data_IF_056760777737
#
_entry.id   IF_056760777737
#
_cell.length_a   1.000
_cell.length_b   1.000
_cell.length_c   1.000
_cell.angle_alpha   90.00
_cell.angle_beta   90.00
_cell.angle_gamma   90.00
#
_symmetry.space_group_name_H-M   'P 1'
#
loop_
_entity.id
_entity.type
_entity.pdbx_description
1 polymer ?
#
# COMPACT_ATOMS: atom_id res chain seq x y z
N UNK A 1 -6.73 -20.30 5.28
CA UNK A 1 -7.29 -18.86 4.75
C UNK A 1 -5.90 -17.84 4.80
N UNK A 2 -5.88 -17.34 6.47
CA UNK A 2 -4.59 -16.41 6.63
C UNK A 2 -3.51 -16.54 5.93
N UNK A 3 -3.02 -17.50 5.13
CA UNK A 3 -1.55 -17.52 4.26
C UNK A 3 -1.67 -17.09 2.98
N UNK A 4 -3.03 -16.93 2.64
CA UNK A 4 -3.60 -16.99 1.30
C UNK A 4 -4.14 -15.23 1.44
N UNK A 5 -4.40 -14.90 2.59
CA UNK A 5 -4.70 -13.60 2.46
C UNK A 5 -3.02 -12.81 2.15
N UNK A 6 -2.13 -13.67 3.39
CA UNK A 6 -1.23 -12.61 3.26
C UNK A 6 0.11 -12.75 2.06
N UNK A 7 -0.24 -13.95 1.43
CA UNK A 7 0.10 -13.72 0.32
C UNK A 7 0.08 -13.06 -0.91
N UNK A 8 -1.29 -12.90 -0.89
CA UNK A 8 -1.94 -11.50 -2.13
C UNK A 8 -1.31 -10.82 -1.54
N UNK A 9 -1.40 -10.14 -0.10
CA UNK A 9 -1.40 -8.91 0.13
C UNK A 9 0.72 -8.53 0.01
N UNK A 10 0.93 -9.70 0.27
CA UNK A 10 2.40 -9.65 -0.32
C UNK A 10 3.35 -9.09 -1.33
N UNK A 11 1.84 -9.52 -2.05
CA UNK A 11 2.40 -9.67 -4.18
C UNK A 11 2.26 -8.46 -4.21
N UNK A 12 0.51 -7.93 -3.63
CA UNK A 12 0.43 -6.36 -4.05
C UNK A 12 1.48 -5.28 -3.44
N UNK A 13 2.15 -5.54 -2.39
CA UNK A 13 3.28 -4.38 -1.88
C UNK A 13 4.49 -4.83 -2.54
N UNK A 14 4.53 -5.86 -3.33
CA UNK A 14 5.53 -6.32 -4.35
C UNK A 14 5.33 -5.40 -5.41
N UNK A 15 4.65 -5.56 -5.95
CA UNK A 15 4.21 -5.10 -7.20
C UNK A 15 4.11 -3.34 -6.94
N UNK A 16 3.35 -2.84 -6.13
CA UNK A 16 3.92 -1.44 -5.36
C UNK A 16 5.33 -1.04 -5.47
N UNK A 17 5.88 -1.35 -4.53
CA UNK A 17 7.03 -1.49 -4.58
C UNK A 17 7.75 -1.85 -6.18
N UNK A 18 7.87 -2.41 -6.98
CA UNK A 18 8.47 -2.27 -8.17
C UNK A 18 8.17 -1.59 -8.91
N UNK A 19 7.21 -1.21 -8.95
CA UNK A 19 6.17 0.07 -10.16
C UNK A 19 7.11 1.78 -9.43
N UNK A 20 7.51 1.41 -7.88
CA UNK A 20 7.95 3.01 -7.67
C UNK A 20 9.88 2.65 -7.85
N UNK A 21 10.25 2.11 -7.50
CA UNK A 21 11.24 1.99 -8.11
C UNK A 21 11.88 1.84 -9.39
N UNK A 22 10.87 1.27 -10.39
CA UNK A 22 10.95 1.52 -11.89
C UNK A 22 10.48 2.72 -12.27
N UNK A 23 9.77 3.66 -11.58
CA UNK A 23 9.05 4.66 -11.61
C UNK A 23 9.94 5.83 -11.31
N UNK A 24 11.02 5.50 -10.67
CA UNK A 24 11.85 6.44 -9.74
C UNK A 24 13.42 6.46 -11.00
N UNK A 25 13.88 4.66 -10.77
CA UNK A 25 15.64 4.89 -11.80
C UNK A 25 14.73 4.71 -13.15
N UNK A 26 13.80 4.49 -13.81
CA UNK A 26 14.13 3.87 -15.01
C UNK A 26 13.29 4.73 -15.99
N UNK A 27 11.79 5.64 -15.06
CA UNK A 27 11.34 5.99 -16.23
C UNK A 27 11.23 7.96 -15.26
N UNK A 28 11.88 7.95 -14.44
CA UNK A 28 12.06 8.97 -13.67
C UNK A 28 10.77 9.70 -13.52
N UNK A 29 9.82 9.54 -13.64
CA UNK A 29 8.57 10.22 -13.33
C UNK A 29 7.99 9.76 -11.82
N UNK A 30 8.55 9.25 -10.65
CA UNK A 30 8.31 9.52 -9.59
C UNK A 30 9.43 10.32 -8.88
N UNK A 31 9.17 11.13 -8.06
CA UNK A 31 10.26 11.23 -7.23
C UNK A 31 11.02 10.36 -6.10
N UNK A 32 11.89 10.73 -6.11
CA UNK A 32 12.77 9.91 -4.97
C UNK A 32 12.24 9.65 -3.56
N UNK A 33 12.04 11.27 -3.21
CA UNK A 33 10.66 11.53 -1.62
C UNK A 33 9.87 10.54 -2.04
N UNK A 34 9.02 10.32 -2.56
CA UNK A 34 7.85 9.35 -2.74
C UNK A 34 8.28 7.95 -3.19
N UNK A 35 9.30 7.47 -3.72
CA UNK A 35 9.91 6.22 -3.69
C UNK A 35 10.60 6.00 -2.22
N UNK A 36 11.02 6.83 -1.64
CA UNK A 36 11.26 6.44 0.23
C UNK A 36 10.02 6.42 0.83
N UNK A 37 8.56 7.33 0.66
CA UNK A 37 7.63 6.88 1.12
C UNK A 37 7.10 5.74 0.91
N UNK A 38 7.40 5.57 -0.20
CA UNK A 38 6.19 4.33 -0.64
C UNK A 38 6.97 2.80 0.12
N UNK A 39 8.27 2.87 0.36
CA UNK A 39 9.63 1.91 0.93
C UNK A 39 9.05 2.22 2.50
N UNK A 40 8.90 2.98 3.30
CA UNK A 40 8.53 3.03 4.46
C UNK A 40 6.65 2.89 4.62
N UNK A 41 6.15 3.44 3.90
CA UNK A 41 4.99 2.71 3.90
C UNK A 41 4.57 1.36 3.86
N UNK A 42 5.36 0.40 3.09
CA UNK A 42 5.54 -1.05 2.77
C UNK A 42 5.68 -1.53 3.92
N UNK A 43 7.08 -1.11 4.37
CA UNK A 43 7.23 -1.55 5.80
C UNK A 43 6.60 -1.43 6.84
N UNK A 44 6.07 -0.35 6.76
CA UNK A 44 4.90 -0.19 8.16
C UNK A 44 3.74 -0.94 7.92
N UNK A 45 3.19 -0.91 7.05
CA UNK A 45 2.30 -2.48 6.35
C UNK A 45 2.82 -4.02 6.68
N UNK A 46 3.72 -4.28 6.24
CA UNK A 46 4.29 -5.32 6.75
C UNK A 46 4.44 -5.45 8.22
N UNK A 47 5.34 -4.56 9.18
CA UNK A 47 5.29 -5.40 10.23
C UNK A 47 4.04 -4.84 11.04
N UNK A 48 2.78 -3.84 10.98
CA UNK A 48 1.90 -4.16 11.38
C UNK A 48 0.73 -5.22 10.93
N UNK A 49 0.83 -5.68 10.06
CA UNK A 49 0.04 -6.81 9.70
C UNK A 49 0.99 -8.28 10.25
N UNK A 50 2.33 -8.13 10.70
CA UNK A 50 2.45 -9.31 11.55
C UNK A 50 2.21 -8.83 13.08
N UNK A 51 2.44 -7.82 13.78
CA UNK A 51 1.98 -7.10 15.17
C UNK A 51 -0.07 -7.93 15.27
N UNK A 52 -0.13 -7.02 13.86
CA UNK A 52 -2.17 -7.92 14.07
C UNK A 52 -2.50 -9.17 14.35
N UNK A 53 -1.63 -10.02 13.66
CA UNK A 53 -1.88 -11.38 13.16
C UNK A 53 -1.51 -11.96 14.38
N UNK A 54 0.06 -12.31 14.45
CA UNK A 54 0.82 -13.12 15.16
C UNK A 54 1.19 -12.76 16.38
N UNK A 55 1.43 -11.21 17.00
CA UNK A 55 0.84 -10.56 18.19
C UNK A 55 -0.17 -10.41 18.79
N UNK A 56 -1.32 -10.69 17.95
CA UNK A 56 -2.71 -10.35 18.38
C UNK A 56 -3.05 -9.17 19.15
N UNK A 57 -2.16 -8.22 18.47
CA UNK A 57 -2.74 -6.92 18.37
C UNK A 57 -3.61 -6.10 17.72
N UNK A 58 -4.77 -5.63 18.29
CA UNK A 58 -5.94 -5.42 17.22
C UNK A 58 -5.70 -3.87 16.87
N UNK A 59 -4.93 -3.03 17.68
CA UNK A 59 -5.29 -1.81 16.99
C UNK A 59 -4.08 -1.54 16.33
N UNK A 60 -2.87 -2.93 15.47
CA UNK A 60 -2.15 -2.86 14.98
C UNK A 60 -3.10 -2.51 13.48
N UNK A 61 -3.78 -3.04 13.02
CA UNK A 61 -4.80 -3.10 11.93
C UNK A 61 -4.89 -1.33 11.42
N UNK A 62 -4.96 -0.30 12.37
CA UNK A 62 -5.10 0.87 12.14
C UNK A 62 -3.20 1.09 11.20
N UNK A 63 -2.46 0.84 11.70
CA UNK A 63 -1.21 0.88 11.32
C UNK A 63 -1.25 0.71 9.53
N UNK A 64 -2.06 -1.12 9.58
CA UNK A 64 -2.20 -1.49 8.04
C UNK A 64 -3.00 -0.82 7.37
N UNK A 65 -4.10 -0.33 7.88
CA UNK A 65 -4.99 0.65 7.14
C UNK A 65 -3.91 2.31 6.75
N UNK A 66 -3.20 2.96 7.55
CA UNK A 66 -2.66 3.80 7.56
C UNK A 66 -1.76 4.28 6.74
N UNK A 67 -1.13 2.56 6.42
CA UNK A 67 0.32 2.43 5.24
C UNK A 67 -0.73 2.06 4.31
N UNK A 68 -1.33 1.37 3.47
CA UNK A 68 -2.65 1.06 2.81
C UNK A 68 -2.96 2.62 2.03
N UNK A 69 -3.64 3.08 2.66
CA UNK A 69 -3.90 4.67 2.37
C UNK A 69 -3.05 5.79 2.02
N UNK A 70 -1.76 5.67 2.64
CA UNK A 70 -0.76 6.29 2.67
C UNK A 70 -0.24 6.19 0.97
N UNK A 71 -0.02 4.13 0.67
CA UNK A 71 0.61 3.76 -0.47
C UNK A 71 -0.15 5.07 -1.65
N UNK A 72 -1.84 5.23 -1.36
CA UNK A 72 -2.47 6.13 -2.18
C UNK A 72 -2.52 7.26 -2.42
N UNK A 73 -2.19 7.89 -0.87
CA UNK A 73 -1.79 9.37 -1.42
C UNK A 73 -0.25 9.59 -2.23
N UNK A 74 0.28 8.66 -1.84
CA UNK A 74 1.68 8.60 -2.51
C UNK A 74 1.65 8.59 -4.37
N UNK A 75 0.40 7.83 -4.41
CA UNK A 75 0.68 7.68 -5.61
C UNK A 75 -0.43 8.86 -6.73
N UNK A 76 -1.09 9.07 -5.87
CA UNK A 76 -1.55 10.79 -6.39
C UNK A 76 -0.91 11.64 -6.49
N UNK A 77 -0.22 11.97 -5.45
CA UNK A 77 1.21 12.61 -5.30
C UNK A 77 1.96 12.83 -6.71
N UNK A 78 2.34 11.66 -7.20
CA UNK A 78 3.14 11.36 -8.25
C UNK A 78 2.64 11.88 -9.19
N UNK A 79 1.18 11.48 -9.76
CA UNK A 79 0.43 11.47 -10.71
C UNK A 79 0.08 12.93 -10.58
N UNK A 80 -0.54 13.98 -9.75
CA UNK A 80 0.01 15.55 -9.52
C UNK A 80 1.07 15.91 -9.90
N UNK A 81 2.78 15.23 -9.56
CA UNK A 81 3.30 16.13 -10.02
C UNK A 81 4.05 15.76 -11.57
N UNK A 82 3.16 14.26 -12.23
CA UNK A 82 3.09 14.15 -13.83
C UNK A 82 2.18 15.27 -14.43
N UNK A 83 1.89 16.35 -13.33
CA UNK A 83 0.86 16.97 -14.03
C UNK A 83 -0.56 16.11 -14.97
N UNK A 84 -0.77 14.78 -14.39
CA UNK A 84 -2.09 14.26 -14.91
C UNK A 84 -3.27 14.37 -13.90
N UNK A 85 -4.10 14.79 -14.37
CA UNK A 85 -5.53 15.36 -13.71
C UNK A 85 -5.87 13.60 -13.28
N UNK A 86 -6.47 14.03 -11.78
CA UNK A 86 -6.68 12.85 -11.21
C UNK A 86 -8.19 12.32 -11.70
N UNK A 87 -7.71 11.33 -12.40
CA UNK A 87 -9.23 10.21 -12.67
C UNK A 87 -9.97 9.63 -10.81
N UNK A 88 -10.99 9.73 -10.89
CA UNK A 88 -11.75 9.48 -9.75
C UNK A 88 -12.09 7.83 -9.98
N UNK A 89 -12.36 7.42 -11.07
CA UNK A 89 -12.21 6.06 -10.59
C UNK A 89 -10.76 5.43 -10.83
N UNK A 90 -9.95 5.60 -10.99
CA UNK A 90 -8.70 4.83 -10.56
C UNK A 90 -8.69 5.30 -9.00
N UNK A 91 -8.75 6.29 -8.14
CA UNK A 91 -8.46 6.25 -7.00
C UNK A 91 -9.66 5.67 -6.05
N UNK A 92 -10.74 5.66 -6.50
CA UNK A 92 -12.09 4.92 -6.01
C UNK A 92 -11.89 3.46 -5.75
N UNK A 93 -11.34 2.93 -7.16
CA UNK A 93 -10.56 1.56 -7.30
C UNK A 93 -9.56 1.10 -6.03
N UNK A 94 -8.69 2.25 -6.13
CA UNK A 94 -7.36 2.14 -5.18
C UNK A 94 -8.20 1.81 -4.00
N UNK A 95 -9.02 2.78 -3.41
CA UNK A 95 -9.89 2.79 -2.06
C UNK A 95 -10.52 1.60 -1.76
N UNK A 96 -10.91 1.14 -2.43
CA UNK A 96 -11.59 -0.51 -2.63
C UNK A 96 -10.58 -1.90 -2.09
N UNK A 97 -9.67 -1.57 -3.17
CA UNK A 97 -8.63 -2.84 -3.24
C UNK A 97 -8.11 -2.44 -1.43
N UNK A 98 -7.96 -1.33 -1.13
CA UNK A 98 -7.25 -1.09 0.33
C UNK A 98 -8.56 -2.19 1.61
N UNK A 99 -9.92 -1.54 1.30
CA UNK A 99 -11.02 -1.66 2.08
C UNK A 99 -11.01 -3.14 1.92
N UNK A 100 -11.02 -3.91 0.80
CA UNK A 100 -10.75 -5.60 0.82
C UNK A 100 -9.78 -6.17 1.35
N UNK A 101 -8.62 -5.38 1.12
CA UNK A 101 -7.28 -5.97 2.26
C UNK A 101 -8.06 -5.81 4.08
N UNK A 102 -8.09 -5.18 4.00
CA UNK A 102 -8.28 -4.86 5.81
C UNK A 102 -9.59 -5.64 6.45
N UNK A 103 -10.47 -5.67 5.49
CA UNK A 103 -11.74 -6.97 5.68
C UNK A 103 -11.06 -8.26 5.65
N UNK A 104 -9.89 -8.42 4.46
CA UNK A 104 -9.87 -10.03 4.39
C UNK A 104 -8.82 -10.73 5.81
N UNK A 105 -7.84 -8.77 6.09
CA UNK A 105 -7.16 -9.85 7.52
C UNK A 105 -7.55 -9.91 8.56
N UNK A 106 -9.28 -8.63 8.70
CA UNK A 106 -10.23 -8.76 9.99
C UNK A 106 -10.74 -10.28 9.98
N UNK A 107 -10.85 -11.07 8.44
CA UNK A 107 -11.75 -12.31 8.33
C UNK A 107 -11.12 -13.30 8.60
N UNK A 108 -9.48 -13.37 8.70
CA UNK A 108 -8.71 -14.52 8.41
C UNK A 108 -7.70 -14.15 9.93
N UNK A 109 -8.75 -13.40 10.97
CA UNK A 109 -7.71 -13.06 12.11
C UNK A 109 -8.25 -14.41 13.17
#
# INVERSE_FOLDING_TARGET
>A
MQLVVLFVLSLYLVLVLFSAVLGCIGARMITKRNMLLTLFSTLVIAACTYSYLWQRNDSAIYGVAGGLFALSGIALSNGFQMHQKPHISHHVIRMAINVIFLLALYLVR
#
